data_IF_053197232575
#
_entry.id   IF_053197232575
#
_cell.length_a   1.000
_cell.length_b   1.000
_cell.length_c   1.000
_cell.angle_alpha   90.00
_cell.angle_beta   90.00
_cell.angle_gamma   90.00
#
_symmetry.space_group_name_H-M   'P 1'
#
loop_
_entity.id
_entity.type
_entity.pdbx_description
1 polymer ?
#
# COMPACT_ATOMS: atom_id res chain seq x y z
N UNK A 1 3.73 -42.11 16.75
CA UNK A 1 2.66 -41.81 16.58
C UNK A 1 2.56 -40.07 16.53
N UNK A 2 3.15 -38.95 17.10
CA UNK A 2 3.72 -37.57 16.86
C UNK A 2 4.00 -37.03 15.74
N UNK A 3 4.37 -38.40 14.89
CA UNK A 3 4.59 -37.17 13.26
C UNK A 3 3.06 -37.00 12.63
N UNK A 4 2.52 -37.87 13.30
CA UNK A 4 0.72 -37.28 12.27
C UNK A 4 -0.10 -35.73 13.03
N UNK A 5 0.28 -35.33 13.94
CA UNK A 5 -0.36 -34.39 15.16
C UNK A 5 0.58 -33.02 14.53
N UNK A 6 1.59 -33.36 14.00
CA UNK A 6 2.62 -32.32 13.59
C UNK A 6 2.28 -31.89 12.24
N UNK A 7 1.86 -32.88 11.57
CA UNK A 7 1.22 -32.96 9.86
C UNK A 7 0.20 -32.13 10.05
N UNK A 8 -0.85 -32.32 10.31
CA UNK A 8 -2.31 -31.31 10.41
C UNK A 8 -2.14 -29.60 11.07
N UNK A 9 -1.37 -29.72 12.19
CA UNK A 9 -1.00 -28.36 12.24
C UNK A 9 0.38 -27.62 11.32
N UNK A 10 1.24 -28.07 10.89
CA UNK A 10 2.03 -27.82 9.36
C UNK A 10 0.63 -27.57 8.47
N UNK A 11 -0.17 -28.12 7.92
CA UNK A 11 -1.09 -27.69 6.60
C UNK A 11 -1.85 -26.71 7.20
N UNK A 12 -2.30 -26.49 8.44
CA UNK A 12 -2.79 -25.37 8.69
C UNK A 12 -2.28 -24.39 8.52
N UNK A 13 -0.52 -24.28 9.15
CA UNK A 13 -0.29 -23.25 9.44
C UNK A 13 0.02 -22.80 7.87
N UNK A 14 0.55 -23.56 6.80
CA UNK A 14 0.80 -23.63 5.67
C UNK A 14 -0.43 -22.67 5.09
N UNK A 15 -1.50 -22.89 5.12
CA UNK A 15 -2.78 -22.66 4.82
C UNK A 15 -2.65 -21.40 4.95
N UNK A 16 -2.80 -20.85 6.40
CA UNK A 16 -2.71 -19.34 7.03
C UNK A 16 -1.80 -18.18 6.03
N UNK A 17 -0.46 -19.29 6.05
CA UNK A 17 0.62 -18.60 4.92
C UNK A 17 0.47 -18.20 3.97
N UNK A 18 0.01 -19.52 3.21
CA UNK A 18 -0.23 -19.12 1.60
C UNK A 18 -1.86 -18.04 1.42
N UNK A 19 -2.93 -17.92 2.38
CA UNK A 19 -3.48 -16.64 2.29
C UNK A 19 -3.00 -15.98 2.71
N UNK A 20 -2.37 -15.18 3.68
CA UNK A 20 -1.60 -13.91 3.68
C UNK A 20 -0.45 -13.55 2.79
N UNK A 21 0.22 -14.77 1.97
CA UNK A 21 0.86 -14.37 0.73
C UNK A 21 0.23 -13.89 -0.09
N UNK A 22 -0.93 -14.26 -0.57
CA UNK A 22 -1.99 -14.38 -1.56
C UNK A 22 -2.72 -13.07 -1.46
N UNK A 23 -3.14 -12.69 0.22
CA UNK A 23 -3.77 -11.19 -0.33
C UNK A 23 -2.46 -9.80 -0.33
N UNK A 24 -1.22 -10.20 0.22
CA UNK A 24 0.10 -9.79 0.08
C UNK A 24 0.12 -8.87 -0.96
N UNK A 25 0.05 -10.49 -2.57
CA UNK A 25 0.70 -10.13 -3.22
C UNK A 25 -0.63 -9.90 -4.39
N UNK A 26 -1.77 -10.29 -4.26
CA UNK A 26 -3.13 -9.68 -4.46
C UNK A 26 -3.25 -7.88 -4.17
N UNK A 27 -2.77 -7.72 -3.30
CA UNK A 27 -3.32 -6.62 -2.62
C UNK A 27 -2.17 -5.60 -3.49
N UNK A 28 -0.51 -6.03 -3.45
CA UNK A 28 0.57 -5.60 -4.01
C UNK A 28 -0.01 -5.05 -5.73
N UNK A 29 -0.31 -6.06 -6.38
CA UNK A 29 -0.88 -6.10 -7.63
C UNK A 29 -2.22 -4.92 -7.97
N UNK A 30 -3.04 -5.15 -7.06
CA UNK A 30 -4.22 -4.50 -7.49
C UNK A 30 -3.39 -2.18 -7.21
N UNK A 31 -2.52 -2.67 -6.61
CA UNK A 31 -1.77 -1.08 -5.91
C UNK A 31 -1.55 -0.46 -7.13
N UNK A 32 -0.18 -1.39 -7.88
CA UNK A 32 0.71 -1.14 -8.96
C UNK A 32 -0.75 -0.60 -10.03
N UNK A 33 -1.75 -1.31 -10.22
CA UNK A 33 -2.53 -1.24 -11.41
C UNK A 33 -3.48 -0.23 -11.44
N UNK A 34 -3.75 0.21 -10.04
CA UNK A 34 -4.35 1.22 -9.62
C UNK A 34 -3.85 2.70 -9.60
N UNK A 35 -2.36 2.50 -9.05
CA UNK A 35 -1.43 3.69 -9.54
C UNK A 35 -1.24 4.36 -10.50
N UNK A 36 -1.35 3.39 -11.46
CA UNK A 36 -0.66 3.59 -13.01
C UNK A 36 -1.93 4.27 -13.95
N UNK A 37 -3.11 3.55 -13.55
CA UNK A 37 -4.42 4.25 -14.46
C UNK A 37 -5.21 5.14 -14.08
N UNK A 38 -5.17 5.52 -12.62
CA UNK A 38 -5.95 6.71 -12.07
C UNK A 38 -5.02 7.83 -11.65
N UNK A 39 -3.83 7.93 -11.51
CA UNK A 39 -3.05 8.69 -11.51
C UNK A 39 -3.58 9.48 -12.80
N UNK A 40 -3.09 9.08 -13.87
CA UNK A 40 -2.56 9.71 -15.06
C UNK A 40 -3.89 11.02 -15.59
N UNK A 41 -4.91 9.80 -15.50
CA UNK A 41 -6.41 10.23 -15.55
C UNK A 41 -6.71 11.71 -14.70
N UNK A 42 -6.74 10.92 -13.29
CA UNK A 42 -6.71 12.34 -12.25
C UNK A 42 -5.96 13.20 -12.34
N UNK A 43 -4.70 13.45 -12.83
CA UNK A 43 -3.59 14.43 -13.28
C UNK A 43 -4.20 15.14 -14.33
N UNK A 44 -4.47 14.39 -15.63
CA UNK A 44 -5.03 15.38 -16.17
C UNK A 44 -6.12 16.31 -16.30
N UNK A 45 -7.32 15.66 -15.41
CA UNK A 45 -8.59 16.36 -14.99
C UNK A 45 -8.16 17.88 -14.09
N UNK A 46 -7.31 17.38 -13.12
CA UNK A 46 -6.57 18.22 -12.44
C UNK A 46 -6.03 19.35 -12.75
N UNK A 47 -4.97 19.20 -13.60
CA UNK A 47 -4.33 19.92 -14.50
C UNK A 47 -5.18 20.90 -15.42
N UNK A 48 -6.32 20.32 -16.09
CA UNK A 48 -7.04 20.90 -16.75
C UNK A 48 -7.84 22.05 -16.12
N UNK A 49 -8.68 21.53 -14.72
CA UNK A 49 -9.34 22.77 -13.55
C UNK A 49 -8.68 23.45 -13.12
N UNK A 50 -6.93 23.46 -13.16
CA UNK A 50 -6.40 24.75 -12.51
C UNK A 50 -5.88 25.22 -13.82
N UNK A 51 -5.56 25.05 -14.77
CA UNK A 51 -5.24 26.16 -15.95
C UNK A 51 -6.72 26.22 -16.45
N UNK A 52 -8.05 26.18 -15.84
CA UNK A 52 -8.93 26.88 -16.44
C UNK A 52 -9.44 27.90 -15.19
N UNK A 53 -9.02 27.31 -14.07
CA UNK A 53 -9.21 28.48 -13.26
C UNK A 53 -8.51 29.69 -12.75
N UNK A 54 -7.10 29.45 -13.60
CA UNK A 54 -5.98 30.27 -14.00
C UNK A 54 -6.53 31.34 -14.95
N UNK A 55 -6.74 30.87 -16.14
CA UNK A 55 -7.34 31.39 -17.33
C UNK A 55 -8.75 32.48 -16.89
N UNK A 56 -9.55 31.62 -16.38
CA UNK A 56 -11.43 32.57 -15.83
C UNK A 56 -10.53 33.32 -14.91
N UNK A 57 -9.75 33.57 -14.18
CA UNK A 57 -9.12 34.56 -13.30
C UNK A 57 -8.18 35.59 -13.63
N UNK A 58 -7.57 35.24 -15.14
CA UNK A 58 -6.75 35.99 -15.65
C UNK A 58 -7.60 36.74 -16.24
N UNK A 59 -9.00 36.37 -17.00
CA UNK A 59 -9.59 37.97 -17.84
C UNK A 59 -9.69 39.03 -17.07
N UNK A 60 -10.21 39.08 -15.80
CA UNK A 60 -10.54 40.77 -15.18
C UNK A 60 -8.78 41.55 -15.16
N UNK A 61 -7.93 40.64 -14.62
CA UNK A 61 -6.10 41.15 -14.76
C UNK A 61 -6.10 41.53 -16.40
N UNK A 62 -5.99 41.16 -17.51
CA UNK A 62 -5.75 41.10 -18.79
C UNK A 62 -6.53 42.41 -18.75
N UNK A 63 -7.91 42.61 -18.79
CA UNK A 63 -8.41 44.05 -18.66
C UNK A 63 -8.06 45.23 -18.63
N UNK A 64 -7.56 44.54 -17.37
CA UNK A 64 -7.29 46.03 -16.27
C UNK A 64 -5.57 46.53 -16.83
N UNK A 65 -4.88 45.47 -18.28
CA UNK A 65 -3.52 45.92 -17.93
C UNK A 65 -2.62 45.78 -17.07
N UNK A 66 -2.98 44.75 -16.21
CA UNK A 66 -2.00 44.51 -14.66
C UNK A 66 -1.44 43.32 -14.85
N UNK A 67 -0.06 43.41 -15.60
CA UNK A 67 0.87 42.46 -15.70
C UNK A 67 1.55 41.79 -14.32
N UNK A 68 1.49 42.63 -13.55
CA UNK A 68 1.86 42.45 -12.17
C UNK A 68 1.23 41.36 -11.33
N UNK A 69 -0.44 41.82 -11.09
CA UNK A 69 -1.20 41.19 -10.84
C UNK A 69 -0.90 39.62 -11.38
N UNK A 70 -0.95 39.54 -12.74
CA UNK A 70 -0.96 38.33 -13.26
C UNK A 70 0.23 37.62 -13.22
N UNK A 71 1.20 38.04 -12.88
CA UNK A 71 2.61 37.36 -12.46
C UNK A 71 2.14 37.24 -10.71
N UNK A 72 1.88 37.90 -10.29
CA UNK A 72 1.32 37.08 -8.65
C UNK A 72 0.34 36.04 -8.74
N UNK A 73 -0.65 35.90 -9.49
CA UNK A 73 -1.84 34.81 -9.81
C UNK A 73 -1.04 33.95 -10.16
N UNK A 74 -0.08 33.69 -10.94
CA UNK A 74 0.89 32.23 -11.05
C UNK A 74 1.56 32.09 -9.97
N UNK A 75 2.30 32.87 -9.90
CA UNK A 75 2.88 32.97 -8.69
C UNK A 75 2.56 32.02 -7.22
N UNK A 76 1.36 32.50 -7.04
CA UNK A 76 0.31 31.50 -5.70
C UNK A 76 -0.36 30.53 -6.26
N UNK A 77 -0.70 30.06 -7.86
CA UNK A 77 -0.72 28.48 -8.32
C UNK A 77 0.80 27.78 -8.52
N UNK A 78 1.57 27.84 -8.41
CA UNK A 78 3.14 27.55 -8.74
C UNK A 78 3.58 26.68 -7.27
N UNK A 79 2.83 27.40 -6.57
CA UNK A 79 2.83 26.96 -4.69
C UNK A 79 2.17 25.67 -4.91
N UNK A 80 1.09 25.23 -5.66
CA UNK A 80 0.25 24.14 -5.17
C UNK A 80 1.12 23.10 -5.69
N UNK A 81 0.61 21.80 -4.99
CA UNK A 81 1.87 20.59 -5.11
C UNK A 81 1.35 19.51 -6.08
N UNK A 82 2.21 19.81 -7.14
CA UNK A 82 2.31 18.79 -8.25
C UNK A 82 2.83 19.55 -9.95
N UNK A 83 2.46 20.98 -9.49
CA UNK A 83 2.68 22.20 -10.39
C UNK A 83 4.43 22.73 -10.60
N UNK A 84 4.91 22.50 -11.87
CA UNK A 84 6.09 22.48 -11.63
C UNK A 84 6.87 24.30 -12.11
N UNK A 85 5.08 24.55 -13.56
CA UNK A 85 5.63 25.86 -14.01
C UNK A 85 4.13 26.32 -14.32
N UNK A 86 4.08 27.47 -14.71
CA UNK A 86 2.80 28.13 -15.36
C UNK A 86 3.66 29.74 -16.22
N UNK A 87 2.88 29.70 -17.55
CA UNK A 87 2.92 30.12 -18.18
C UNK A 87 1.60 30.74 -18.97
N UNK A 88 1.83 32.21 -19.37
CA UNK A 88 0.37 32.93 -19.74
C UNK A 88 1.06 33.67 -21.06
N UNK A 89 0.55 33.40 -22.17
CA UNK A 89 0.49 34.32 -23.50
C UNK A 89 -0.45 34.75 -23.85
N UNK A 90 -0.46 35.86 -24.59
CA UNK A 90 -1.35 36.65 -25.77
C UNK A 90 -1.78 36.17 -26.79
N UNK A 91 -2.67 36.70 -27.30
CA UNK A 91 -3.41 36.03 -28.87
C UNK A 91 -1.96 36.11 -30.08
N UNK A 92 -0.68 36.69 -29.46
CA UNK A 92 0.45 36.53 -30.27
C UNK A 92 1.12 35.59 -30.57
N UNK A 93 1.38 34.93 -29.45
CA UNK A 93 2.27 34.43 -28.42
C UNK A 93 3.25 34.27 -27.45
N UNK A 94 3.01 35.89 -27.63
CA UNK A 94 4.16 36.59 -26.70
C UNK A 94 3.86 36.43 -25.12
N UNK A 95 5.12 35.98 -24.17
CA UNK A 95 4.75 35.25 -22.92
C UNK A 95 4.43 36.58 -21.81
N UNK A 96 3.60 36.77 -21.32
CA UNK A 96 2.53 38.33 -20.22
C UNK A 96 3.09 37.50 -18.87
N UNK A 97 3.43 36.61 -18.71
CA UNK A 97 3.67 36.06 -17.41
C UNK A 97 4.47 34.26 -17.42
N UNK A 98 5.39 34.23 -16.48
CA UNK A 98 5.79 32.92 -16.28
C UNK A 98 6.62 32.83 -14.92
N UNK A 99 6.47 31.38 -14.35
CA UNK A 99 7.35 30.78 -13.29
C UNK A 99 9.01 30.09 -13.21
N UNK A 100 9.24 30.50 -14.70
CA UNK A 100 10.53 29.76 -15.06
C UNK A 100 11.81 30.84 -14.50
N UNK A 101 12.89 30.03 -14.08
CA UNK A 101 13.92 30.47 -13.23
C UNK A 101 14.98 29.43 -13.78
N UNK A 102 16.71 30.09 -14.93
CA UNK A 102 16.35 31.85 -14.64
C UNK A 102 15.35 32.35 -15.92
N UNK A 103 14.94 31.55 -16.34
CA UNK A 103 14.14 32.29 -17.59
C UNK A 103 13.14 31.01 -18.44
N UNK A 104 12.71 31.63 -19.46
CA UNK A 104 12.19 30.55 -20.04
C UNK A 104 12.97 29.33 -20.89
N UNK A 105 12.72 28.18 -21.04
CA UNK A 105 13.34 27.05 -22.01
C UNK A 105 13.19 27.67 -23.19
N UNK A 106 14.04 26.82 -24.34
CA UNK A 106 14.02 26.85 -25.84
C UNK A 106 13.09 26.55 -25.99
N UNK A 107 12.75 24.74 -25.31
CA UNK A 107 11.41 23.77 -25.83
C UNK A 107 10.01 24.44 -25.84
N UNK A 108 9.63 25.18 -24.70
CA UNK A 108 8.76 26.29 -24.24
C UNK A 108 8.74 27.48 -25.41
N UNK A 109 9.59 27.60 -25.83
CA UNK A 109 9.74 28.99 -27.08
C UNK A 109 9.09 29.02 -28.03
N UNK A 110 10.01 27.22 -28.26
CA UNK A 110 9.84 26.87 -29.52
C UNK A 110 8.33 26.15 -29.85
N UNK A 111 7.20 25.56 -29.04
CA UNK A 111 6.16 25.35 -28.95
C UNK A 111 4.92 25.99 -29.56
N UNK A 112 4.35 25.07 -29.73
CA UNK A 112 2.93 25.89 -29.90
C UNK A 112 2.22 26.16 -28.91
N UNK A 113 1.54 27.71 -28.66
CA UNK A 113 0.88 28.30 -27.69
C UNK A 113 -0.28 27.96 -27.84
N UNK A 114 -1.16 27.63 -28.57
CA UNK A 114 -2.26 27.53 -28.96
C UNK A 114 -2.51 26.54 -28.84
N UNK A 115 -1.65 25.36 -28.55
CA UNK A 115 -2.56 24.05 -27.92
C UNK A 115 -3.19 23.52 -27.33
N UNK A 116 -4.25 23.32 -26.92
CA UNK A 116 -4.88 23.19 -26.06
C UNK A 116 -5.09 21.67 -25.24
N UNK A 117 -4.53 20.88 -26.30
CA UNK A 117 -4.56 19.39 -26.00
C UNK A 117 -3.10 19.30 -24.79
N UNK A 118 -3.32 17.75 -23.75
CA UNK A 118 -2.30 17.25 -22.99
C UNK A 118 -1.12 16.65 -23.95
N UNK A 119 0.30 17.51 -23.64
CA UNK A 119 1.05 17.44 -24.46
C UNK A 119 1.92 16.63 -23.36
N UNK A 120 2.52 15.93 -23.79
CA UNK A 120 3.81 15.78 -22.34
C UNK A 120 4.97 16.59 -23.12
N UNK A 121 5.88 16.97 -21.89
CA UNK A 121 7.31 17.78 -22.57
C UNK A 121 8.15 17.17 -21.63
N UNK A 122 9.59 17.60 -22.03
CA UNK A 122 10.94 16.62 -21.75
C UNK A 122 11.83 18.29 -21.40
N UNK A 123 11.44 18.83 -20.49
CA UNK A 123 12.42 20.51 -20.00
C UNK A 123 13.75 19.58 -20.02
N UNK A 124 15.15 20.20 -20.46
CA UNK A 124 16.24 19.83 -20.04
C UNK A 124 16.58 20.46 -18.82
N UNK A 125 17.20 19.86 -17.92
CA UNK A 125 17.57 20.31 -16.60
C UNK A 125 16.22 20.85 -15.25
N UNK A 126 15.38 20.33 -16.23
CA UNK A 126 13.94 20.27 -15.57
C UNK A 126 13.08 19.39 -15.26
N UNK A 127 12.81 18.40 -16.42
CA UNK A 127 12.32 16.92 -15.75
C UNK A 127 11.34 16.89 -16.93
N UNK A 128 10.28 15.76 -16.73
CA UNK A 128 9.57 15.29 -17.89
C UNK A 128 7.74 16.05 -16.95
N UNK A 129 7.52 16.44 -17.77
CA UNK A 129 5.96 17.25 -17.33
C UNK A 129 4.46 16.96 -18.15
N UNK A 130 3.48 16.97 -17.79
CA UNK A 130 2.56 16.67 -18.35
C UNK A 130 1.96 18.27 -18.83
N UNK A 131 2.06 18.95 -20.02
CA UNK A 131 1.18 20.30 -19.95
C UNK A 131 -0.02 20.35 -20.15
N UNK A 132 -0.99 20.91 -19.78
CA UNK A 132 -2.17 21.45 -20.23
C UNK A 132 -2.67 23.04 -20.43
N UNK A 133 -2.55 23.28 -21.06
CA UNK A 133 -3.25 24.29 -21.78
C UNK A 133 -4.90 24.44 -21.88
N UNK A 134 -5.37 25.63 -21.22
CA UNK A 134 -6.29 26.46 -21.33
C UNK A 134 -6.71 27.65 -22.22
N UNK A 135 -7.73 28.17 -22.58
CA UNK A 135 -7.77 29.22 -23.65
C UNK A 135 -8.58 30.81 -22.52
N UNK A 136 -7.65 31.73 -22.81
CA UNK A 136 -8.55 32.71 -21.91
C UNK A 136 -9.90 33.82 -22.96
N UNK A 137 -10.99 33.65 -21.96
CA UNK A 137 -11.77 34.40 -23.04
C UNK A 137 -11.51 33.56 -24.62
N UNK A 138 -12.23 32.36 -24.05
CA UNK A 138 -11.86 31.51 -25.08
C UNK A 138 -11.37 31.87 -27.12
N UNK A 139 -9.47 32.32 -26.15
CA UNK A 139 -8.61 32.58 -26.76
C UNK A 139 -8.31 33.76 -26.98
N UNK A 140 -9.01 34.58 -26.76
CA UNK A 140 -9.26 35.79 -27.75
C UNK A 140 -8.28 36.61 -26.88
N UNK A 141 -8.18 36.46 -25.29
CA UNK A 141 -7.44 36.90 -24.54
C UNK A 141 -5.70 36.63 -24.43
N UNK A 142 -5.67 35.48 -25.12
CA UNK A 142 -4.48 34.52 -24.56
C UNK A 142 -4.52 32.94 -24.44
N UNK A 143 -3.69 32.71 -23.97
CA UNK A 143 -3.79 31.25 -23.56
C UNK A 143 -2.74 30.91 -22.15
N UNK A 144 -3.26 30.18 -21.11
CA UNK A 144 -2.60 29.69 -19.64
C UNK A 144 -2.00 28.10 -19.88
N UNK A 145 -0.82 28.11 -19.82
CA UNK A 145 -0.62 26.71 -19.69
C UNK A 145 0.21 26.19 -18.27
N UNK A 146 -0.06 25.12 -17.89
CA UNK A 146 0.73 24.45 -16.53
C UNK A 146 0.83 23.33 -16.81
N UNK A 147 2.39 23.26 -16.50
CA UNK A 147 3.15 22.20 -16.29
C UNK A 147 3.43 21.00 -15.00
N UNK A 148 2.45 19.85 -14.82
CA UNK A 148 2.89 19.42 -14.34
C UNK A 148 4.00 18.23 -13.99
N UNK A 149 4.80 18.06 -13.20
CA UNK A 149 5.79 16.95 -12.69
C UNK A 149 4.99 15.30 -12.07
N UNK A 150 4.96 14.76 -13.17
CA UNK A 150 4.18 13.54 -13.12
C UNK A 150 5.27 12.78 -12.42
N UNK A 151 6.65 12.87 -12.59
CA UNK A 151 7.16 11.31 -11.77
C UNK A 151 7.91 11.91 -10.01
N UNK A 152 7.78 13.32 -9.72
CA UNK A 152 8.01 13.97 -8.48
C UNK A 152 6.80 13.17 -7.28
N UNK A 153 5.14 13.38 -8.38
CA UNK A 153 4.43 12.98 -7.69
C UNK A 153 4.17 11.19 -7.11
N UNK A 154 4.20 10.71 -8.26
CA UNK A 154 4.82 9.49 -8.87
C UNK A 154 5.47 8.46 -8.05
N UNK A 155 6.79 9.44 -7.48
CA UNK A 155 8.08 9.23 -6.44
C UNK A 155 7.18 9.04 -5.06
N UNK A 156 6.16 9.97 -4.64
CA UNK A 156 6.07 10.08 -3.34
C UNK A 156 4.89 8.87 -3.04
N UNK A 157 4.28 8.60 -4.21
CA UNK A 157 2.95 7.83 -4.15
C UNK A 157 3.80 6.22 -3.85
N UNK A 158 4.59 6.29 -4.84
CA UNK A 158 5.44 4.68 -4.58
C UNK A 158 5.95 4.46 -3.44
N UNK A 159 6.56 5.75 -2.68
CA UNK A 159 7.38 5.75 -1.21
C UNK A 159 6.35 5.77 -0.26
N UNK A 160 4.72 6.18 -0.48
CA UNK A 160 3.84 5.93 1.12
C UNK A 160 3.29 4.19 0.20
N UNK A 161 3.07 3.80 -0.65
CA UNK A 161 2.90 2.33 -1.00
C UNK A 161 4.41 1.06 -0.05
N UNK A 162 5.62 1.80 -0.13
CA UNK A 162 6.06 0.70 -0.01
C UNK A 162 6.87 0.97 1.70
N UNK A 163 5.86 1.97 2.37
CA UNK A 163 6.10 2.34 3.71
C UNK A 163 4.64 1.23 4.14
N UNK A 164 3.48 1.34 3.35
CA UNK A 164 2.23 0.28 3.77
C UNK A 164 2.92 -1.63 3.41
N UNK A 165 3.68 -1.67 2.48
CA UNK A 165 3.82 -2.87 1.93
C UNK A 165 4.91 -3.32 3.19
N UNK A 166 5.90 -2.57 3.56
CA UNK A 166 6.86 -2.45 4.97
C UNK A 166 6.20 -2.84 5.98
N UNK A 167 5.19 -2.31 6.33
CA UNK A 167 4.46 -2.57 7.46
C UNK A 167 3.53 -3.88 7.10
N UNK A 168 2.80 -4.39 6.18
CA UNK A 168 2.09 -5.66 5.81
C UNK A 168 3.72 -6.51 6.38
N UNK A 169 4.73 -6.18 5.47
CA UNK A 169 5.83 -7.26 5.56
C UNK A 169 6.22 -7.65 6.90
N UNK A 170 6.03 -6.61 7.97
CA UNK A 170 6.35 -6.52 9.44
C UNK A 170 5.27 -7.24 9.88
N UNK A 171 3.89 -7.06 10.03
CA UNK A 171 3.11 -7.81 10.37
C UNK A 171 2.91 -9.40 9.95
N UNK A 172 3.36 -9.73 8.72
CA UNK A 172 3.34 -10.82 8.15
C UNK A 172 4.42 -11.47 8.96
N UNK A 173 5.63 -11.31 9.12
CA UNK A 173 6.68 -12.23 9.76
C UNK A 173 6.67 -12.02 11.15
N UNK A 174 5.49 -11.08 11.98
CA UNK A 174 4.79 -11.03 13.32
C UNK A 174 4.24 -12.24 13.45
N UNK A 175 3.33 -12.71 12.17
CA UNK A 175 2.11 -13.33 12.32
C UNK A 175 2.37 -14.51 12.24
N UNK A 176 3.65 -14.57 11.51
CA UNK A 176 4.19 -16.30 11.35
C UNK A 176 5.33 -16.91 12.54
N UNK A 177 5.86 -15.58 12.90
CA UNK A 177 6.04 -16.39 14.40
C UNK A 177 4.97 -16.19 15.29
N UNK A 178 3.96 -15.89 15.77
CA UNK A 178 3.16 -16.23 16.83
C UNK A 178 2.54 -17.22 16.41
N UNK A 179 2.13 -17.96 14.76
CA UNK A 179 1.63 -19.00 14.43
C UNK A 179 2.33 -19.92 15.09
N UNK A 180 4.16 -20.07 14.73
CA UNK A 180 4.53 -21.13 15.26
C UNK A 180 4.85 -21.17 16.95
N UNK A 181 4.95 -20.02 17.50
CA UNK A 181 4.26 -20.29 18.52
C UNK A 181 3.31 -20.69 19.33
N UNK A 182 2.65 -20.32 19.13
CA UNK A 182 0.86 -21.09 19.23
C UNK A 182 1.00 -22.19 18.96
N UNK A 183 1.39 -23.19 18.22
CA UNK A 183 1.48 -24.46 16.97
C UNK A 183 2.17 -25.25 18.29
N UNK A 184 3.58 -24.51 18.62
CA UNK A 184 4.63 -25.55 19.59
C UNK A 184 3.94 -25.12 21.03
N UNK A 185 2.98 -24.39 21.20
CA UNK A 185 2.14 -24.45 22.62
C UNK A 185 1.23 -25.05 22.57
N UNK A 186 0.16 -25.30 21.98
CA UNK A 186 -0.79 -26.35 21.92
C UNK A 186 -0.69 -27.76 21.52
N UNK A 187 0.10 -27.93 20.01
CA UNK A 187 0.20 -29.01 19.84
C UNK A 187 1.45 -29.91 20.46
N UNK A 188 2.20 -29.55 21.16
CA UNK A 188 2.86 -30.73 21.69
C UNK A 188 3.17 -30.92 23.01
N UNK A 189 2.01 -30.57 23.53
CA UNK A 189 1.15 -30.95 24.82
C UNK A 189 0.34 -32.39 24.32
N UNK A 190 -0.42 -31.92 23.22
CA UNK A 190 -0.97 -33.11 22.76
C UNK A 190 -1.06 -34.40 22.42
N UNK A 191 0.99 -34.03 21.62
CA UNK A 191 1.31 -35.12 21.19
C UNK A 191 1.86 -35.95 22.08
N UNK A 192 2.71 -35.07 23.49
CA UNK A 192 2.90 -36.02 24.22
C UNK A 192 2.01 -37.08 25.42
N UNK A 193 0.98 -35.96 25.01
CA UNK A 193 -0.71 -36.92 26.15
C UNK A 193 -0.85 -38.43 25.05
N UNK A 194 -1.08 -37.85 23.74
CA UNK A 194 -1.07 -39.02 23.23
C UNK A 194 -0.50 -39.90 22.62
N UNK A 195 1.00 -39.58 22.91
CA UNK A 195 2.10 -40.66 23.37
C UNK A 195 1.46 -41.50 24.62
N UNK A 196 1.70 -41.15 25.74
CA UNK A 196 1.92 -41.53 27.16
C UNK A 196 0.00 -42.16 26.83
N UNK A 197 -0.99 -41.91 26.62
CA UNK A 197 -2.03 -42.84 26.58
C UNK A 197 -1.54 -44.08 24.99
N UNK A 198 -1.25 -44.21 24.39
CA UNK A 198 -0.82 -45.37 23.72
C UNK A 198 0.07 -45.90 24.60
N UNK A 199 1.03 -45.62 25.75
CA UNK A 199 2.25 -46.68 26.38
C UNK A 199 1.19 -47.21 27.27
N UNK A 200 0.36 -46.07 28.11
CA UNK A 200 -0.26 -46.79 29.15
C UNK A 200 -1.76 -47.66 28.40
N UNK A 201 -1.97 -47.67 27.66
CA UNK A 201 -3.16 -48.37 26.84
C UNK A 201 -2.29 -50.15 26.47
N UNK A 202 -1.26 -49.91 26.06
CA UNK A 202 -0.41 -51.08 25.15
C UNK A 202 0.62 -51.76 26.45
N UNK A 203 1.22 -51.00 27.19
CA UNK A 203 2.43 -51.77 28.13
C UNK A 203 1.57 -51.63 29.77
N UNK A 204 0.71 -51.12 29.54
CA UNK A 204 0.28 -50.52 31.21
C UNK A 204 0.87 -50.11 32.31
N UNK A 205 1.50 -49.60 31.66
CA UNK A 205 2.39 -48.19 32.14
C UNK A 205 2.94 -47.47 30.88
N UNK A 206 2.55 -45.97 31.78
CA UNK A 206 3.22 -44.71 31.06
C UNK A 206 3.80 -43.92 32.28
N UNK A 207 5.11 -43.64 32.28
CA UNK A 207 5.81 -42.99 33.15
C UNK A 207 6.05 -41.35 33.02
N UNK A 208 5.29 -40.40 32.86
CA UNK A 208 5.71 -38.43 31.99
C UNK A 208 5.26 -38.33 33.53
N UNK A 209 6.42 -38.10 34.61
CA UNK A 209 5.49 -37.21 35.71
C UNK A 209 5.87 -35.62 35.19
N UNK A 210 6.14 -35.30 34.09
CA UNK A 210 6.59 -33.71 33.74
C UNK A 210 5.21 -33.70 33.12
N UNK A 211 4.33 -34.33 32.31
CA UNK A 211 3.09 -34.73 31.72
C UNK A 211 1.82 -34.20 32.86
N UNK A 212 2.10 -35.04 33.70
CA UNK A 212 1.39 -35.40 35.49
C UNK A 212 1.59 -33.99 35.98
N UNK A 213 2.43 -33.79 35.98
CA UNK A 213 2.89 -32.08 36.61
C UNK A 213 2.34 -31.20 36.03
N UNK A 214 1.59 -31.41 34.65
CA UNK A 214 0.96 -29.60 34.21
C UNK A 214 -0.63 -29.48 34.73
N UNK A 215 -0.62 -27.88 34.81
CA UNK A 215 -1.77 -27.30 35.28
C UNK A 215 -2.64 -27.25 34.20
N UNK A 216 -1.92 -27.46 33.01
CA UNK A 216 -3.09 -27.21 31.58
C UNK A 216 -4.05 -28.42 31.68
N UNK A 217 -4.80 -28.15 30.10
CA UNK A 217 -5.95 -29.22 29.64
C UNK A 217 -4.99 -30.65 29.36
N UNK A 218 -3.72 -30.48 29.19
CA UNK A 218 -3.29 -31.85 28.81
C UNK A 218 -2.96 -32.79 29.89
N UNK A 219 -2.41 -32.08 31.40
CA UNK A 219 -2.17 -32.50 32.73
C UNK A 219 -3.21 -32.69 33.39
N UNK A 220 -4.52 -32.46 33.07
CA UNK A 220 -5.45 -33.04 33.49
C UNK A 220 -6.09 -34.72 33.08
N UNK A 221 -6.44 -34.45 31.50
CA UNK A 221 -6.86 -34.90 30.40
C UNK A 221 -5.74 -36.61 31.15
N UNK A 222 -4.21 -36.17 31.92
CA UNK A 222 -3.14 -37.30 31.67
C UNK A 222 -3.90 -38.13 32.98
N UNK A 223 -4.03 -37.05 34.03
CA UNK A 223 -4.54 -37.53 35.68
C UNK A 223 -5.57 -38.48 35.34
N UNK A 224 -7.20 -38.19 34.50
CA UNK A 224 -7.96 -38.45 34.45
C UNK A 224 -7.94 -40.07 33.83
N UNK A 225 -6.69 -39.91 32.65
CA UNK A 225 -6.40 -41.55 31.89
C UNK A 225 -5.93 -42.39 33.24
N UNK A 226 -4.58 -42.05 33.78
CA UNK A 226 -4.21 -42.65 34.78
C UNK A 226 -5.25 -43.04 36.14
N UNK A 227 -6.12 -41.89 36.46
CA UNK A 227 -7.10 -42.78 37.35
C UNK A 227 -8.02 -43.94 36.81
N UNK A 228 -8.43 -44.06 35.39
CA UNK A 228 -9.40 -44.76 34.52
C UNK A 228 -8.28 -46.03 34.92
N UNK A 229 -7.19 -46.15 34.42
CA UNK A 229 -6.30 -47.43 34.33
C UNK A 229 -5.95 -47.80 35.70
N UNK A 230 -5.37 -47.41 36.96
CA UNK A 230 -5.40 -47.47 38.55
C UNK A 230 -7.12 -48.09 38.53
N UNK A 231 -8.19 -47.35 38.17
CA UNK A 231 -9.30 -48.28 38.54
C UNK A 231 -9.24 -49.88 37.84
N UNK A 232 -9.26 -49.44 36.67
CA UNK A 232 -9.70 -50.90 35.58
C UNK A 232 -8.74 -52.43 36.13
N UNK A 233 -7.59 -51.70 36.62
CA UNK A 233 -7.28 -52.92 37.46
C UNK A 233 -7.74 -53.09 38.80
N UNK A 234 -8.14 -52.33 39.28
CA UNK A 234 -9.04 -52.93 40.72
C UNK A 234 -10.00 -53.32 40.54
N UNK A 235 -10.60 -54.00 39.62
CA UNK A 235 -12.25 -54.75 39.41
C UNK A 235 -11.57 -55.42 38.73
N UNK A 236 -11.02 -57.04 39.58
CA UNK A 236 -11.59 -58.23 39.18
C UNK A 236 -12.47 -58.38 40.30
N UNK A 237 -13.61 -59.34 40.12
CA UNK A 237 -14.47 -60.12 41.07
C UNK A 237 -15.60 -59.05 41.67
N UNK A 238 -16.81 -58.74 41.12
CA UNK A 238 -18.03 -58.79 41.95
C UNK A 238 -18.88 -58.98 41.04
N UNK A 239 -18.98 -60.46 40.04
CA UNK A 239 -19.84 -60.99 39.97
C UNK A 239 -19.97 -63.05 40.34
N UNK A 240 -21.20 -62.76 41.14
CA UNK A 240 -21.27 -64.12 41.94
C UNK A 240 -22.51 -64.04 42.23
#
# INVERSE_FOLDING_TARGET
MVIKVQKLFKKTLFGVFALFGLIGLSTSILCVYTVDTHLSAEYESNSRDIAKTIADSSVDILLNRDLSALQSLIDQFVEIQGIKYIYITDESGEFLAHTFVPGIPAEIRASDPFNMETVERSLPGMGDFVEVGSPILAGVAGTVHVGMDTGLIALKIQRAIGQQVYLFSIILVVGVFAAIWLVNLAAKPLGALLGYAVDMARDGKADDDNLLAREDEAGHLARLFLYIADKGQRSPESVE
#
